data_IF_011862371880
#
_entry.id   IF_011862371880
#
_cell.length_a   1.000
_cell.length_b   1.000
_cell.length_c   1.000
_cell.angle_alpha   90.00
_cell.angle_beta   90.00
_cell.angle_gamma   90.00
#
_symmetry.space_group_name_H-M   'P 1'
#
loop_
_entity.id
_entity.type
_entity.pdbx_description
1 polymer ?
#
# COMPACT_ATOMS: atom_id res chain seq x y z
N UNK A 1 14.74 16.66 12.34
CA UNK A 1 14.43 15.91 13.12
C UNK A 1 15.13 14.43 12.12
N UNK A 2 16.11 13.80 12.74
CA UNK A 2 16.78 12.55 12.18
C UNK A 2 16.32 11.15 12.74
N UNK A 3 15.97 10.44 12.08
CA UNK A 3 15.02 9.57 12.42
C UNK A 3 16.25 8.08 12.03
N UNK A 4 16.41 7.60 13.46
CA UNK A 4 17.55 6.45 13.37
C UNK A 4 15.88 5.63 13.28
N UNK A 5 15.80 5.08 12.22
CA UNK A 5 14.83 3.94 12.08
C UNK A 5 16.19 2.65 12.09
N UNK A 6 15.58 1.30 12.54
CA UNK A 6 16.33 0.43 12.45
C UNK A 6 14.98 -0.85 12.09
N UNK A 7 14.79 -0.54 10.51
CA UNK A 7 13.73 -0.88 9.86
C UNK A 7 14.06 -2.46 9.19
N UNK A 8 13.02 -3.49 9.74
CA UNK A 8 13.67 -5.13 9.36
C UNK A 8 12.01 -5.17 8.74
N UNK A 9 12.73 -5.30 7.26
CA UNK A 9 12.35 -5.67 5.70
C UNK A 9 11.97 -7.26 5.92
N UNK A 10 11.23 -7.94 5.47
CA UNK A 10 10.94 -9.21 4.43
C UNK A 10 9.96 -8.96 3.09
N UNK A 11 10.47 -9.36 2.70
CA UNK A 11 9.53 -9.60 0.99
C UNK A 11 9.62 -11.02 0.36
N UNK A 12 8.67 -11.74 0.16
CA UNK A 12 8.72 -12.91 -0.71
C UNK A 12 7.41 -12.20 -1.67
N UNK A 13 7.81 -13.43 -2.90
CA UNK A 13 7.35 -13.41 -4.22
C UNK A 13 7.03 -14.17 -4.52
N UNK A 14 6.09 -14.91 -4.91
CA UNK A 14 6.35 -16.39 -5.84
C UNK A 14 5.18 -16.23 -7.00
N UNK A 15 5.92 -17.27 -8.45
CA UNK A 15 4.49 -17.04 -9.76
C UNK A 15 4.17 -18.62 -9.69
N UNK A 16 3.03 -18.58 -9.75
CA UNK A 16 2.36 -20.01 -9.75
C UNK A 16 1.94 -19.87 -11.39
N UNK A 17 2.51 -19.12 -12.14
CA UNK A 17 2.08 -19.41 -13.91
C UNK A 17 0.63 -18.64 -13.94
N UNK A 18 -0.03 -18.45 -13.67
CA UNK A 18 -1.55 -17.71 -13.99
C UNK A 18 -1.40 -16.20 -13.02
N UNK A 19 -0.63 -16.49 -11.73
CA UNK A 19 -0.96 -15.56 -11.26
C UNK A 19 0.75 -15.06 -10.43
N UNK A 20 1.15 -13.76 -9.91
CA UNK A 20 2.37 -13.31 -8.86
C UNK A 20 1.58 -13.19 -7.77
N UNK A 21 2.22 -13.50 -6.50
CA UNK A 21 1.71 -13.30 -5.33
C UNK A 21 3.11 -12.44 -4.83
N UNK A 22 3.03 -11.38 -3.71
CA UNK A 22 3.45 -10.78 -3.29
C UNK A 22 2.80 -10.97 -1.83
N UNK A 23 4.36 -11.16 -0.50
CA UNK A 23 3.70 -10.72 0.82
C UNK A 23 5.25 -9.86 0.84
N UNK A 24 4.69 -8.91 2.06
CA UNK A 24 5.82 -7.37 2.42
C UNK A 24 5.42 -7.47 4.10
N UNK A 25 6.88 -7.42 5.06
CA UNK A 25 6.54 -7.50 6.59
C UNK A 25 7.49 -6.49 7.04
N UNK A 26 6.79 -5.39 7.13
CA UNK A 26 8.33 -3.92 7.86
C UNK A 26 7.73 -4.30 9.09
N UNK A 27 8.78 -3.65 9.84
CA UNK A 27 9.05 -3.32 11.32
C UNK A 27 9.67 -1.87 11.70
N UNK A 28 9.21 -0.85 11.81
CA UNK A 28 9.62 0.61 12.13
C UNK A 28 9.78 0.62 13.84
N UNK A 29 11.06 1.36 14.24
CA UNK A 29 10.48 2.53 15.27
C UNK A 29 10.92 3.56 14.72
N UNK A 30 9.65 4.50 15.69
CA UNK A 30 9.01 5.60 15.42
C UNK A 30 9.38 6.89 16.64
N UNK A 31 9.65 7.41 16.32
CA UNK A 31 9.36 8.50 17.44
C UNK A 31 9.40 10.25 16.85
N UNK A 32 7.93 10.91 16.97
CA UNK A 32 7.66 11.73 16.65
C UNK A 32 6.82 12.85 17.77
N UNK A 33 5.60 13.34 17.54
CA UNK A 33 5.21 14.48 18.65
C UNK A 33 4.54 13.58 19.62
N UNK A 34 3.72 12.57 19.26
CA UNK A 34 3.08 11.24 19.79
C UNK A 34 4.03 10.66 20.91
N UNK A 35 5.06 10.60 21.02
CA UNK A 35 6.15 9.98 21.95
C UNK A 35 6.72 9.04 21.06
N UNK A 36 7.37 7.78 21.65
CA UNK A 36 7.89 6.58 20.58
C UNK A 36 7.15 5.32 20.37
N UNK A 37 7.35 5.24 19.63
CA UNK A 37 6.52 3.72 19.31
C UNK A 37 7.16 2.30 18.35
N UNK A 38 6.72 1.56 17.89
CA UNK A 38 6.92 0.68 16.63
C UNK A 38 5.92 0.56 15.97
N UNK A 39 5.81 0.73 14.89
CA UNK A 39 5.15 0.54 13.55
C UNK A 39 5.23 -1.17 12.82
N UNK A 40 4.44 -1.90 13.04
CA UNK A 40 4.28 -2.96 12.33
C UNK A 40 3.71 -3.02 10.75
N UNK A 41 3.86 -3.14 9.62
CA UNK A 41 3.25 -2.97 8.52
C UNK A 41 3.64 -4.53 7.76
N UNK A 42 2.22 -5.16 7.26
CA UNK A 42 2.16 -6.67 6.70
C UNK A 42 1.52 -5.86 5.33
N UNK A 43 1.28 -6.59 4.05
CA UNK A 43 0.60 -6.59 2.86
C UNK A 43 0.89 -7.76 2.24
N UNK A 44 -0.25 -8.11 1.47
CA UNK A 44 -0.32 -9.51 0.48
C UNK A 44 -0.47 -8.53 -0.73
N UNK A 45 -0.29 -8.94 -1.40
CA UNK A 45 -0.52 -8.58 -2.78
C UNK A 45 -0.08 -9.71 -4.27
N UNK A 46 -1.54 -9.53 -4.76
CA UNK A 46 -1.66 -10.61 -6.34
C UNK A 46 -1.76 -9.61 -7.58
N UNK A 47 -1.42 -10.44 -8.54
CA UNK A 47 -1.22 -9.83 -9.83
C UNK A 47 -1.80 -11.23 -11.25
N UNK A 48 -2.77 -10.36 -11.57
CA UNK A 48 -3.27 -11.74 -12.55
C UNK A 48 -3.60 -11.01 -13.91
N UNK A 49 -2.61 -11.97 -14.96
CA UNK A 49 -2.80 -11.88 -16.17
C UNK A 49 -4.38 -11.92 -16.68
N UNK A 50 -5.52 -10.81 -17.12
CA UNK A 50 -6.96 -11.63 -17.18
C UNK A 50 -7.34 -11.84 -18.88
N UNK A 51 -6.11 -11.30 -19.96
CA UNK A 51 -6.28 -11.22 -20.95
C UNK A 51 -4.67 -10.82 -21.75
N UNK A 52 -4.58 -10.83 -23.15
CA UNK A 52 -2.88 -10.68 -23.40
C UNK A 52 -3.05 -9.80 -23.41
N UNK A 53 -3.91 -8.49 -23.39
CA UNK A 53 -3.58 -7.11 -22.98
C UNK A 53 -3.47 -6.55 -21.61
N UNK A 54 -4.17 -7.28 -20.62
CA UNK A 54 -4.84 -7.05 -19.44
C UNK A 54 -4.55 -7.24 -18.03
N UNK A 55 -4.27 -7.07 -17.05
CA UNK A 55 -3.55 -7.40 -15.87
C UNK A 55 -4.26 -6.86 -14.92
N UNK A 56 -5.14 -7.51 -14.20
CA UNK A 56 -5.59 -6.94 -12.88
C UNK A 56 -4.69 -7.30 -11.68
N UNK A 57 -4.76 -6.33 -10.60
CA UNK A 57 -3.63 -7.03 -9.13
C UNK A 57 -4.72 -6.35 -8.00
N UNK A 58 -4.72 -6.79 -7.00
CA UNK A 58 -4.61 -6.77 -5.69
C UNK A 58 -3.99 -6.54 -4.71
N UNK A 59 -4.07 -5.59 -4.02
CA UNK A 59 -3.39 -5.28 -2.27
C UNK A 59 -4.22 -5.02 -1.56
N UNK A 60 -3.87 -5.84 0.02
CA UNK A 60 -4.45 -5.69 1.20
C UNK A 60 -3.26 -5.46 2.08
N UNK A 61 -3.51 -4.77 2.95
CA UNK A 61 -2.53 -4.56 3.88
C UNK A 61 -2.55 -3.14 5.24
N UNK A 62 -2.01 -4.07 6.41
CA UNK A 62 -2.19 -3.26 8.03
C UNK A 62 -1.22 -2.91 8.12
N UNK A 63 -1.27 -1.62 9.17
CA UNK A 63 -0.08 -1.42 9.79
C UNK A 63 -0.56 -0.88 11.16
N UNK A 64 -0.27 -1.64 12.15
CA UNK A 64 -0.52 -1.48 13.37
C UNK A 64 0.78 -1.15 14.70
N UNK A 65 0.36 -0.02 15.13
CA UNK A 65 1.15 1.07 15.70
C UNK A 65 1.00 0.71 17.24
N UNK A 66 2.10 0.49 18.04
CA UNK A 66 2.55 0.14 19.37
C UNK A 66 3.23 1.12 20.59
N UNK A 67 2.82 0.63 21.72
CA UNK A 67 3.36 1.45 22.62
C UNK A 67 3.19 3.09 22.84
N UNK A 68 3.21 3.75 22.94
CA UNK A 68 2.62 5.70 22.85
C UNK A 68 1.50 5.86 21.85
N UNK A 69 2.18 4.91 20.72
CA UNK A 69 1.35 5.52 19.34
C UNK A 69 -0.18 4.48 19.54
N UNK A 70 0.19 3.16 20.02
CA UNK A 70 -1.02 2.40 20.32
C UNK A 70 -2.91 2.45 19.55
N UNK A 71 -2.91 3.47 19.82
CA UNK A 71 -4.60 3.93 18.87
C UNK A 71 -4.65 4.03 17.48
N UNK A 72 -3.26 4.61 16.80
CA UNK A 72 -3.17 4.89 15.50
C UNK A 72 -3.19 3.70 14.45
N UNK A 73 -3.88 2.48 14.41
CA UNK A 73 -3.87 1.60 13.51
C UNK A 73 -4.60 2.08 12.32
N UNK A 74 -4.09 1.62 11.34
CA UNK A 74 -5.25 1.55 9.55
C UNK A 74 -4.57 0.20 8.77
N UNK A 75 -5.06 0.04 8.39
CA UNK A 75 -5.86 -1.12 7.52
C UNK A 75 -6.32 -0.76 5.73
N UNK A 76 -6.13 -1.06 4.63
CA UNK A 76 -6.09 -0.45 3.58
C UNK A 76 -6.59 -1.81 2.23
N UNK A 77 -6.66 -1.39 1.23
CA UNK A 77 -6.92 -1.96 -0.06
C UNK A 77 -6.76 -1.34 -1.18
N UNK A 78 -6.18 -1.97 -2.35
CA UNK A 78 -6.13 -1.56 -3.50
C UNK A 78 -6.05 -2.22 -4.70
N UNK A 79 -7.16 -1.87 -5.74
CA UNK A 79 -7.44 -2.44 -6.93
C UNK A 79 -6.86 -1.80 -7.83
N UNK A 80 -6.26 -2.82 -8.85
CA UNK A 80 -5.50 -1.87 -9.68
C UNK A 80 -6.07 -2.88 -11.57
N UNK A 81 -6.01 -1.75 -12.39
CA UNK A 81 -5.93 -2.44 -13.79
C UNK A 81 -4.97 -1.57 -14.67
N UNK A 82 -4.65 -2.89 -15.26
CA UNK A 82 -3.66 -1.95 -16.55
C UNK A 82 -3.97 -2.69 -17.84
N UNK A 83 -3.70 -2.03 -18.66
CA UNK A 83 -4.40 -2.27 -20.11
C UNK A 83 -3.25 -1.64 -20.88
N UNK A 84 -2.62 -3.04 -22.46
CA UNK A 84 -1.45 -2.06 -22.95
C UNK A 84 -2.48 -2.38 -24.43
N UNK A 85 -2.51 -0.89 -24.38
CA UNK A 85 -2.76 -0.57 -26.18
C UNK A 85 -1.33 -0.98 -26.96
N UNK A 86 -0.22 -0.74 -27.06
CA UNK A 86 1.17 -1.51 -27.82
C UNK A 86 2.26 -1.54 -27.01
N UNK A 87 3.09 -1.99 -27.36
CA UNK A 87 4.35 -2.10 -26.57
C UNK A 87 5.08 -0.87 -26.04
N UNK A 88 4.35 0.04 -25.83
CA UNK A 88 4.82 1.41 -26.10
C UNK A 88 4.10 2.29 -24.62
N UNK A 89 2.60 1.47 -25.04
CA UNK A 89 1.45 2.83 -24.47
C UNK A 89 0.58 1.46 -23.17
N UNK A 90 0.48 2.51 -21.89
CA UNK A 90 -0.51 1.21 -21.10
C UNK A 90 -1.35 2.27 -20.33
N UNK A 91 -2.22 1.61 -20.77
CA UNK A 91 -3.56 2.70 -20.05
C UNK A 91 -3.56 2.09 -18.39
N UNK A 92 -3.80 2.57 -17.45
CA UNK A 92 -4.28 2.40 -16.19
C UNK A 92 -5.13 2.83 -14.96
N UNK A 93 -5.47 2.21 -14.01
CA UNK A 93 -6.85 2.82 -13.20
C UNK A 93 -6.88 2.47 -12.26
N UNK A 94 -6.77 2.97 -10.98
CA UNK A 94 -6.84 2.40 -9.39
C UNK A 94 -7.87 2.76 -8.73
N UNK A 95 -8.30 1.67 -7.43
CA UNK A 95 -8.88 2.67 -6.48
C UNK A 95 -8.91 1.96 -5.55
N UNK A 96 -8.41 2.70 -4.17
CA UNK A 96 -7.92 2.68 -3.10
C UNK A 96 -8.62 2.84 -1.71
N UNK A 97 -8.69 2.24 -1.07
CA UNK A 97 -9.53 3.09 0.47
C UNK A 97 -8.46 2.28 1.90
N UNK A 98 -8.54 3.35 2.75
CA UNK A 98 -7.76 3.03 3.88
C UNK A 98 -9.06 2.91 5.44
N UNK A 99 -9.00 2.45 6.03
CA UNK A 99 -9.61 2.57 7.19
C UNK A 99 -8.76 2.57 8.55
N UNK A 100 -8.80 3.96 9.03
CA UNK A 100 -8.17 4.78 10.24
C UNK A 100 -8.65 4.16 11.25
N UNK A 101 -7.86 3.89 12.66
CA UNK A 101 -8.52 4.06 13.50
C UNK A 101 -7.99 5.08 14.85
N UNK A 102 -9.05 5.37 15.58
CA UNK A 102 -8.52 6.57 16.33
C UNK A 102 -8.27 7.69 16.09
N UNK A 103 -6.78 8.46 15.94
CA UNK A 103 -6.04 9.52 15.74
C UNK A 103 -5.41 9.51 14.45
N UNK A 104 -5.16 8.10 14.29
CA UNK A 104 -4.69 7.78 12.13
C UNK A 104 -5.29 8.67 11.30
N UNK A 105 -4.26 9.26 10.48
CA UNK A 105 -4.42 10.09 9.59
C UNK A 105 -3.71 9.57 8.45
N UNK A 106 -3.72 8.07 8.13
CA UNK A 106 -3.02 7.46 6.95
C UNK A 106 -3.53 8.29 5.93
N UNK A 107 -2.91 8.48 4.44
CA UNK A 107 -3.58 8.63 3.30
C UNK A 107 -2.17 7.95 2.46
N UNK A 108 -2.50 8.28 1.33
CA UNK A 108 -1.32 8.02 0.16
C UNK A 108 -0.49 9.52 -0.58
N UNK A 109 -0.87 10.45 -0.94
CA UNK A 109 -0.45 11.79 -1.50
C UNK A 109 -1.32 12.99 -0.51
N UNK A 110 -1.80 12.93 0.67
CA UNK A 110 -2.53 13.68 1.49
C UNK A 110 -2.25 13.39 3.00
N UNK A 111 -2.78 14.13 3.53
CA UNK A 111 -3.03 13.85 4.98
C UNK A 111 -4.41 13.96 5.07
N UNK A 112 -5.76 13.24 5.18
CA UNK A 112 -6.88 12.93 5.49
C UNK A 112 -7.15 13.65 6.93
N UNK A 113 -8.31 14.06 7.71
CA UNK A 113 -8.20 14.46 9.08
C UNK A 113 -7.77 13.07 9.94
N UNK A 114 -8.26 13.51 11.30
CA UNK A 114 -7.70 12.22 12.25
C UNK A 114 -8.55 11.10 12.56
N UNK A 115 -8.99 10.05 12.04
CA UNK A 115 -9.89 9.10 12.38
C UNK A 115 -10.36 9.27 10.69
N UNK A 116 -10.04 9.86 9.80
CA UNK A 116 -10.98 10.31 8.53
C UNK A 116 -10.12 8.60 7.23
N UNK A 117 -11.56 7.92 6.77
CA UNK A 117 -11.22 7.03 6.03
C UNK A 117 -11.26 7.52 4.59
N UNK A 118 -9.96 7.66 4.18
CA UNK A 118 -10.05 8.25 2.72
C UNK A 118 -9.75 7.00 1.59
N UNK A 119 -10.26 7.77 0.46
CA UNK A 119 -10.44 7.22 -0.69
C UNK A 119 -9.74 7.50 -1.80
N UNK A 120 -9.30 6.82 -2.50
CA UNK A 120 -8.71 7.54 -3.99
C UNK A 120 -8.92 7.09 -5.01
N UNK A 121 -9.39 7.09 -6.48
CA UNK A 121 -9.80 6.92 -7.42
C UNK A 121 -8.20 7.71 -8.50
N UNK A 122 -7.50 6.72 -9.35
CA UNK A 122 -6.44 7.17 -9.91
C UNK A 122 -6.99 6.54 -11.16
N UNK A 123 -6.40 7.18 -12.46
CA UNK A 123 -6.14 6.87 -13.96
C UNK A 123 -5.11 7.57 -14.62
N UNK A 124 -4.35 7.42 -15.21
CA UNK A 124 -3.40 7.79 -16.11
C UNK A 124 -2.84 6.55 -17.40
N UNK A 125 -2.06 7.22 -17.87
CA UNK A 125 -1.28 6.53 -19.28
C UNK A 125 0.15 6.11 -19.26
N UNK A 126 0.97 5.21 -19.41
CA UNK A 126 2.12 5.52 -19.59
C UNK A 126 2.62 5.37 -20.85
N UNK A 127 3.37 6.34 -20.94
CA UNK A 127 3.58 5.82 -23.12
C UNK A 127 5.69 6.12 -22.79
N UNK A 128 6.06 4.54 -23.30
CA UNK A 128 7.50 4.89 -23.82
C UNK A 128 8.31 4.76 -25.29
N UNK A 129 9.02 5.72 -25.48
CA UNK A 129 9.69 6.28 -26.48
C UNK A 129 10.63 5.09 -26.78
#
# INVERSE_FOLDING_TARGET
FLFTSLAVFFFFFYYFGAAKLYALYTQDRESGSQGSGKARSYSLSAEVPVSPAGTVAVSYGSRDESNEANTEDARGWSLYYTHGLSKRTTLYTAYSHINNKGDANYGWNFTPAAGEDPSVVMAGIRHRF
#
